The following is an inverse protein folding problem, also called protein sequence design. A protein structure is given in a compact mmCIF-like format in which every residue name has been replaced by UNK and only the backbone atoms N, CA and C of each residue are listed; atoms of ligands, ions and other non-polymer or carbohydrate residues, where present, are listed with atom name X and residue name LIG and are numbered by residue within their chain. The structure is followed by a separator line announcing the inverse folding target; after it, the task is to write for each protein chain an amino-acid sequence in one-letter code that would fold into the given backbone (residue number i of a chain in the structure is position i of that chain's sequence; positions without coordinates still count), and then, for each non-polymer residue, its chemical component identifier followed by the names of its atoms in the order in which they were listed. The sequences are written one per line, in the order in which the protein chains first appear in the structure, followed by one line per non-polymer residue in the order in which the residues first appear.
data_IF_343659574926
#
_entry.id   IF_343659574926
#
_cell.length_a   1.000
_cell.length_b   1.000
_cell.length_c   1.000
_cell.angle_alpha   90.00
_cell.angle_beta   90.00
_cell.angle_gamma   90.00
#
_symmetry.space_group_name_H-M   'P 1'
#
loop_
_entity.id
_entity.type
_entity.pdbx_description
1 polymer ?
#
# COMPACT_ATOMS: atom_id res chain seq x y z
N UNK A 1 0.42 -28.91 15.00
CA UNK A 1 -0.95 -28.90 15.09
C UNK A 1 -1.82 -29.81 13.95
N UNK A 2 -1.36 -30.19 13.23
CA UNK A 2 -2.50 -31.66 12.34
C UNK A 2 -3.13 -31.36 11.25
N UNK A 3 -3.58 -30.02 11.61
CA UNK A 3 -4.55 -29.70 10.47
C UNK A 3 -3.85 -28.71 9.26
N UNK A 4 -4.12 -29.84 8.23
CA UNK A 4 -4.14 -29.36 6.97
C UNK A 4 -5.23 -28.67 6.02
N UNK A 5 -6.12 -28.80 6.46
CA UNK A 5 -7.25 -27.87 5.59
C UNK A 5 -7.22 -26.29 6.50
N UNK A 6 -7.21 -26.17 7.58
CA UNK A 6 -6.72 -24.97 8.62
C UNK A 6 -5.95 -24.28 7.71
N UNK A 7 -4.57 -24.96 7.69
CA UNK A 7 -3.09 -24.65 7.26
C UNK A 7 -3.32 -24.22 5.66
N UNK A 8 -4.31 -24.48 4.88
CA UNK A 8 -4.31 -24.11 3.44
C UNK A 8 -5.08 -23.50 3.49
N UNK A 9 -6.56 -22.96 3.84
CA UNK A 9 -7.62 -22.30 4.15
C UNK A 9 -7.06 -20.20 4.86
N UNK A 10 -6.40 -20.83 6.03
CA UNK A 10 -5.57 -19.57 6.69
C UNK A 10 -4.15 -19.12 6.14
N UNK A 11 -3.47 -19.90 5.89
CA UNK A 11 -1.58 -19.71 6.09
C UNK A 11 -1.80 -19.16 4.58
N UNK A 12 -2.37 -20.17 3.43
CA UNK A 12 -2.57 -20.19 2.13
C UNK A 12 -3.32 -19.07 1.55
N UNK A 13 -4.92 -19.21 1.97
CA UNK A 13 -5.66 -18.58 0.72
C UNK A 13 -6.09 -17.14 1.61
N UNK A 14 -6.20 -17.34 2.81
CA UNK A 14 -6.77 -15.88 3.06
C UNK A 14 -5.76 -14.89 3.28
N UNK A 15 -3.95 -15.31 3.41
CA UNK A 15 -3.17 -14.72 3.77
C UNK A 15 -3.10 -14.01 1.93
N UNK A 16 -2.82 -14.84 0.85
CA UNK A 16 -2.92 -14.61 -0.02
C UNK A 16 -4.10 -13.42 -0.40
N UNK A 17 -5.39 -13.46 0.04
CA UNK A 17 -6.51 -12.63 -0.09
C UNK A 17 -6.01 -11.14 0.55
N UNK A 18 -5.58 -11.42 2.01
CA UNK A 18 -4.86 -10.28 2.14
C UNK A 18 -4.07 -9.52 1.75
N UNK A 19 -3.02 -9.99 1.98
CA UNK A 19 -1.84 -9.60 0.72
C UNK A 19 -1.92 -8.46 -0.30
N UNK A 20 -3.09 -9.39 -1.26
CA UNK A 20 -3.58 -8.71 -1.87
C UNK A 20 -4.32 -7.43 -2.25
N UNK A 21 -5.14 -7.69 -1.62
CA UNK A 21 -6.16 -6.61 -1.16
C UNK A 21 -4.76 -5.53 -0.95
N UNK A 22 -4.17 -5.64 0.77
CA UNK A 22 -3.27 -4.76 0.97
C UNK A 22 -2.44 -4.11 -0.29
N UNK A 23 -1.52 -4.82 -1.18
CA UNK A 23 -0.95 -4.54 -2.26
C UNK A 23 -1.75 -3.69 -3.40
N UNK A 24 -2.95 -4.15 -3.72
CA UNK A 24 -3.74 -3.70 -5.23
C UNK A 24 -4.18 -2.17 -4.41
N UNK A 25 -4.95 -1.98 -3.05
CA UNK A 25 -5.36 -0.97 -2.87
C UNK A 25 -4.71 0.33 -2.66
N UNK A 26 -3.20 0.29 -2.54
CA UNK A 26 -2.68 1.56 -2.98
C UNK A 26 -2.96 2.44 -4.17
N UNK A 27 -3.30 1.37 -5.44
CA UNK A 27 -3.65 1.94 -7.13
C UNK A 27 -5.04 2.67 -6.65
N UNK A 28 -6.19 2.49 -5.19
CA UNK A 28 -6.93 3.12 -5.14
C UNK A 28 -6.97 4.01 -4.05
N UNK A 29 -6.82 4.17 -3.18
CA UNK A 29 -6.65 4.17 -1.84
C UNK A 29 -5.45 5.57 -1.58
N UNK A 30 -4.26 5.53 -2.19
CA UNK A 30 -3.20 6.40 -2.14
C UNK A 30 -3.72 7.32 -3.59
N UNK A 31 -4.57 7.07 -4.29
CA UNK A 31 -5.17 8.09 -5.25
C UNK A 31 -6.55 8.86 -4.89
N UNK A 32 -6.62 8.55 -3.31
CA UNK A 32 -8.21 9.31 -3.49
C UNK A 32 -8.54 10.24 -1.91
N UNK A 33 -7.44 9.20 -1.01
CA UNK A 33 -7.14 10.11 -0.01
C UNK A 33 -5.82 10.61 0.50
N UNK A 34 -5.35 11.59 1.04
CA UNK A 34 -4.39 12.33 1.48
C UNK A 34 -3.82 13.93 1.45
N UNK A 35 -2.72 14.15 1.08
CA UNK A 35 -2.32 15.47 0.66
C UNK A 35 -1.30 15.19 -0.97
N UNK A 36 -1.20 16.38 -1.51
CA UNK A 36 0.08 16.13 -2.51
C UNK A 36 0.94 17.25 -2.24
N UNK A 37 1.24 17.28 -1.80
CA UNK A 37 3.31 18.07 -1.33
C UNK A 37 3.88 18.60 -2.22
N UNK A 38 3.91 17.62 -3.34
CA UNK A 38 4.98 17.90 -4.40
C UNK A 38 4.67 18.02 -5.64
N UNK A 39 3.17 17.14 -6.06
CA UNK A 39 2.90 17.55 -7.67
C UNK A 39 1.33 17.53 -7.42
N UNK A 40 0.26 18.90 -7.48
CA UNK A 40 -0.93 18.89 -7.43
C UNK A 40 -1.28 18.40 -8.75
N UNK A 41 -0.87 18.09 -9.96
CA UNK A 41 -1.30 18.29 -11.37
C UNK A 41 -2.13 16.62 -11.08
N UNK A 42 -1.46 15.59 -10.56
CA UNK A 42 -2.15 14.16 -10.50
C UNK A 42 -2.92 13.70 -9.59
N UNK A 43 -3.48 12.34 -9.40
CA UNK A 43 -4.14 12.23 -8.30
C UNK A 43 -2.99 11.58 -7.33
N UNK A 44 -2.21 10.72 -7.61
CA UNK A 44 -1.26 10.42 -6.14
C UNK A 44 -1.17 11.10 -4.92
N UNK A 45 -1.35 11.23 -3.68
CA UNK A 45 -1.59 11.40 -2.60
C UNK A 45 -0.80 11.13 -1.39
N UNK A 46 -0.34 11.63 -0.38
CA UNK A 46 0.16 10.62 0.70
C UNK A 46 -0.37 11.34 1.88
N UNK A 47 -0.36 9.89 2.36
CA UNK A 47 -1.36 9.83 4.04
C UNK A 47 -0.72 8.45 4.75
N UNK A 48 -0.59 8.88 6.07
CA UNK A 48 0.48 7.96 7.04
C UNK A 48 -0.41 6.24 7.00
N UNK A 49 -1.83 6.39 7.10
CA UNK A 49 -3.00 5.83 7.28
C UNK A 49 -2.61 4.49 6.25
N UNK A 50 -2.68 5.22 5.16
CA UNK A 50 -2.56 4.51 3.85
C UNK A 50 -1.21 3.34 3.51
N UNK A 51 -0.24 4.45 4.40
CA UNK A 51 0.88 3.59 4.47
C UNK A 51 0.97 2.80 5.55
N UNK A 52 0.71 2.17 6.28
CA UNK A 52 0.36 1.34 7.47
C UNK A 52 -0.40 0.30 6.43
N UNK A 53 -1.28 0.92 5.91
CA UNK A 53 -2.66 -0.37 5.66
C UNK A 53 -1.68 -0.99 4.30
N UNK A 54 -0.65 -0.34 3.71
CA UNK A 54 -0.60 -0.75 2.93
C UNK A 54 1.16 -1.03 2.69
N UNK A 55 1.35 -1.43 3.81
CA UNK A 55 2.88 -1.70 4.25
C UNK A 55 4.12 -0.70 3.79
N UNK A 56 3.89 0.36 3.64
CA UNK A 56 4.75 1.21 3.48
C UNK A 56 4.66 2.47 2.26
N UNK A 57 3.60 2.21 1.08
CA UNK A 57 3.10 2.48 -0.13
C UNK A 57 2.27 3.68 -0.05
N UNK A 58 2.39 4.05 1.10
CA UNK A 58 0.98 5.41 1.17
C UNK A 58 1.58 7.12 1.03
N UNK A 59 2.71 7.35 0.89
CA UNK A 59 3.21 8.41 0.30
C UNK A 59 3.48 8.06 -0.90
N UNK A 60 2.46 8.17 -1.95
CA UNK A 60 2.00 8.20 -3.19
C UNK A 60 2.88 9.14 -4.01
N UNK A 61 2.24 10.51 -3.63
CA UNK A 61 2.12 11.68 -4.53
C UNK A 61 4.40 12.17 -4.20
N UNK A 62 4.76 11.53 -3.35
CA UNK A 62 6.01 11.63 -3.28
C UNK A 62 7.00 10.30 -4.31
N UNK A 63 6.22 9.20 -3.99
CA UNK A 63 6.64 8.19 -5.19
C UNK A 63 6.37 8.40 -6.30
N UNK A 64 5.54 9.16 -6.92
CA UNK A 64 5.32 9.27 -8.51
C UNK A 64 6.35 10.80 -8.99
N UNK A 65 6.70 11.62 -8.01
CA UNK A 65 7.65 12.76 -8.29
C UNK A 65 8.97 11.75 -7.98
N UNK A 66 9.53 11.17 -7.30
CA UNK A 66 10.54 10.69 -7.10
C UNK A 66 11.00 9.20 -7.11
N UNK A 67 10.64 8.93 -8.13
CA UNK A 67 10.92 7.37 -8.77
C UNK A 67 11.89 6.68 -8.52
N UNK A 68 12.84 7.19 -8.04
CA UNK A 68 14.41 6.32 -8.10
C UNK A 68 15.14 6.51 -6.35
N UNK A 69 14.07 7.46 -6.00
CA UNK A 69 14.11 7.21 -4.45
C UNK A 69 13.67 5.94 -4.01
N UNK A 70 14.83 5.39 -3.00
CA UNK A 70 14.67 3.86 -2.86
C UNK A 70 13.86 3.60 -1.32
N UNK A 71 13.63 4.76 -0.99
CA UNK A 71 12.59 4.90 0.65
C UNK A 71 11.41 5.41 0.41
N UNK A 72 10.86 5.81 -0.36
CA UNK A 72 9.60 5.85 -1.03
C UNK A 72 8.78 6.60 0.16
N UNK A 73 9.41 7.60 0.86
CA UNK A 73 8.92 8.73 1.94
C UNK A 73 9.54 9.57 2.13
N UNK A 74 8.85 10.52 2.63
CA UNK A 74 9.62 12.14 3.43
C UNK A 74 9.65 11.56 4.96
N UNK A 75 10.83 12.28 5.43
CA UNK A 75 11.72 12.63 6.67
C UNK A 75 10.61 13.38 7.51
#
# INVERSE_FOLDING_TARGET
WGDARGGYVCAALLRLCFVHHSTFRVNSLAHWLGETPFDDKRSPRDHLITALATNGEGYHNFHHQFPMDYRNVMR
#
